data_IF_171653351049
#
_entry.id   IF_171653351049
#
_cell.length_a   1.000
_cell.length_b   1.000
_cell.length_c   1.000
_cell.angle_alpha   90.00
_cell.angle_beta   90.00
_cell.angle_gamma   90.00
#
_symmetry.space_group_name_H-M   'P 1'
#
loop_
_entity.id
_entity.type
_entity.pdbx_description
1 polymer ?
#
# COMPACT_ATOMS: atom_id res chain seq x y z
N UNK A 1 -31.79 -44.68 -35.00
CA UNK A 1 -30.66 -44.76 -34.86
C UNK A 1 -29.86 -43.76 -34.24
N UNK A 2 -29.18 -44.11 -32.91
CA UNK A 2 -28.38 -42.79 -32.54
C UNK A 2 -27.01 -43.41 -33.14
N UNK A 3 -26.29 -42.31 -32.87
CA UNK A 3 -24.62 -41.95 -33.65
C UNK A 3 -24.24 -41.43 -32.33
N UNK A 4 -23.00 -42.59 -31.59
CA UNK A 4 -22.88 -42.14 -30.91
C UNK A 4 -20.65 -41.55 -31.30
N UNK A 5 -20.47 -40.08 -30.92
CA UNK A 5 -19.32 -39.99 -31.03
C UNK A 5 -18.05 -40.62 -30.59
N UNK A 6 -16.76 -40.74 -31.07
CA UNK A 6 -15.96 -41.11 -29.93
C UNK A 6 -15.36 -40.31 -29.39
N UNK A 7 -14.62 -40.34 -27.77
CA UNK A 7 -13.86 -39.69 -27.17
C UNK A 7 -12.68 -39.30 -27.91
N UNK A 8 -12.66 -37.58 -27.61
CA UNK A 8 -11.71 -37.39 -28.11
C UNK A 8 -9.90 -37.32 -27.72
N UNK A 9 -9.21 -37.80 -27.96
CA UNK A 9 -7.82 -38.98 -27.52
C UNK A 9 -6.90 -37.19 -27.17
N UNK A 10 -6.46 -37.87 -25.66
CA UNK A 10 -5.95 -37.01 -25.11
C UNK A 10 -4.02 -36.59 -25.61
N UNK A 11 -4.06 -35.21 -25.94
CA UNK A 11 -2.37 -34.96 -26.57
C UNK A 11 -1.48 -35.50 -25.73
N UNK A 12 -0.69 -36.41 -26.41
CA UNK A 12 0.97 -36.53 -25.69
C UNK A 12 1.53 -35.85 -25.71
N UNK A 13 1.58 -35.02 -24.29
CA UNK A 13 2.28 -34.12 -23.36
C UNK A 13 3.76 -34.48 -23.72
N UNK A 14 4.36 -33.31 -24.14
CA UNK A 14 5.90 -33.16 -24.68
C UNK A 14 6.41 -33.24 -23.52
N UNK A 15 8.01 -33.23 -23.40
CA UNK A 15 8.61 -32.95 -22.21
C UNK A 15 9.07 -31.68 -21.88
N UNK A 16 9.00 -30.87 -23.30
CA UNK A 16 9.34 -29.58 -22.74
C UNK A 16 8.32 -28.49 -22.65
N UNK A 17 6.80 -29.41 -22.80
CA UNK A 17 5.72 -28.70 -21.84
C UNK A 17 5.56 -28.99 -20.53
N UNK A 18 6.25 -30.13 -19.96
CA UNK A 18 6.35 -30.41 -18.60
C UNK A 18 7.27 -29.26 -18.29
N UNK A 19 8.26 -29.17 -18.98
CA UNK A 19 9.60 -28.39 -18.41
C UNK A 19 8.66 -27.01 -18.10
N UNK A 20 7.71 -26.21 -19.49
CA UNK A 20 7.55 -25.52 -19.49
C UNK A 20 6.20 -25.19 -17.40
N UNK A 21 6.10 -26.04 -17.52
CA UNK A 21 4.49 -26.53 -16.13
C UNK A 21 5.67 -26.38 -14.80
N UNK A 22 6.96 -26.73 -14.93
CA UNK A 22 7.71 -26.61 -14.31
C UNK A 22 8.26 -25.50 -13.32
N UNK A 23 9.04 -24.61 -14.55
CA UNK A 23 9.04 -23.15 -14.74
C UNK A 23 8.18 -22.46 -14.23
N UNK A 24 6.79 -23.00 -14.88
CA UNK A 24 5.52 -22.06 -14.11
C UNK A 24 4.93 -22.42 -12.51
N UNK A 25 6.23 -22.60 -12.03
CA UNK A 25 6.35 -23.15 -10.49
C UNK A 25 5.59 -21.94 -9.84
N UNK A 26 4.63 -22.16 -8.92
CA UNK A 26 4.07 -20.96 -8.30
C UNK A 26 4.95 -20.58 -7.16
N UNK A 27 5.16 -19.20 -7.51
CA UNK A 27 5.72 -18.74 -6.74
C UNK A 27 4.54 -17.96 -5.87
N UNK A 28 4.18 -18.34 -4.78
CA UNK A 28 3.66 -18.30 -3.52
C UNK A 28 4.60 -17.42 -2.23
N UNK A 29 5.63 -16.95 -2.86
CA UNK A 29 6.63 -16.32 -1.58
C UNK A 29 6.61 -14.90 -2.43
N UNK A 30 6.02 -14.09 -2.09
CA UNK A 30 6.23 -12.40 -1.83
C UNK A 30 8.02 -12.07 -1.34
N UNK A 31 8.46 -12.88 -2.03
CA UNK A 31 9.68 -11.83 -1.60
C UNK A 31 9.78 -11.02 -0.76
N UNK A 32 10.01 -10.29 0.18
CA UNK A 32 10.17 -9.86 1.18
C UNK A 32 11.62 -8.56 0.45
N UNK A 33 10.91 -8.25 -0.49
CA UNK A 33 11.61 -7.18 -1.19
C UNK A 33 12.12 -6.78 0.19
N UNK A 34 13.07 -5.60 0.16
CA UNK A 34 13.92 -4.82 0.67
C UNK A 34 13.22 -3.01 0.78
N UNK A 35 12.28 -3.19 1.81
CA UNK A 35 11.53 -2.48 1.73
C UNK A 35 11.70 -1.02 1.42
N UNK A 36 11.63 -0.53 0.09
CA UNK A 36 12.15 0.52 -0.89
C UNK A 36 11.74 1.76 0.32
N UNK A 37 12.68 2.58 0.58
CA UNK A 37 12.69 3.65 1.52
C UNK A 37 11.29 4.88 0.78
N UNK A 38 11.32 4.79 -0.61
CA UNK A 38 10.53 5.61 -1.15
C UNK A 38 8.52 4.95 -1.69
N UNK A 39 8.68 3.77 -0.95
CA UNK A 39 7.08 3.29 -1.62
C UNK A 39 6.40 3.85 -0.33
N UNK A 40 5.31 4.65 -0.29
CA UNK A 40 4.13 5.06 0.08
C UNK A 40 3.52 3.75 1.04
N UNK A 41 4.09 3.81 2.47
CA UNK A 41 3.57 2.88 3.64
C UNK A 41 2.22 4.00 3.91
N UNK A 42 1.04 2.79 3.95
CA UNK A 42 -0.49 3.59 4.78
C UNK A 42 -0.58 2.53 6.29
N UNK A 43 -0.42 3.88 7.12
CA UNK A 43 -0.53 3.76 8.56
C UNK A 43 -1.31 4.20 9.15
N UNK A 44 -2.45 2.86 9.98
CA UNK A 44 -3.72 2.96 10.32
C UNK A 44 -3.64 3.97 12.12
N UNK A 45 -3.33 5.23 12.14
CA UNK A 45 -3.20 5.31 13.72
C UNK A 45 -4.08 5.91 14.25
N UNK A 46 -4.70 5.15 15.66
CA UNK A 46 -5.85 5.34 16.60
C UNK A 46 -5.81 6.42 17.39
N UNK A 47 -5.63 7.74 17.49
CA UNK A 47 -5.72 8.64 18.37
C UNK A 47 -7.04 9.12 19.57
N UNK A 48 -6.94 9.27 20.42
CA UNK A 48 -8.27 9.64 21.40
C UNK A 48 -8.77 10.97 21.04
N UNK A 49 -10.10 11.20 20.99
CA UNK A 49 -10.68 12.60 20.76
C UNK A 49 -9.97 13.88 21.48
N UNK A 50 -9.47 13.75 22.61
CA UNK A 50 -8.41 14.92 23.36
C UNK A 50 -7.64 15.40 22.37
N UNK A 51 -6.78 14.37 21.96
CA UNK A 51 -5.46 14.84 21.01
C UNK A 51 -5.83 15.08 19.43
N UNK A 52 -7.02 14.48 19.30
CA UNK A 52 -7.17 15.54 17.77
C UNK A 52 -7.95 16.65 17.57
N UNK A 53 -8.41 16.74 19.24
CA UNK A 53 -8.77 18.28 19.28
C UNK A 53 -7.58 19.46 19.60
N UNK A 54 -6.74 18.84 20.47
CA UNK A 54 -5.33 19.46 20.48
C UNK A 54 -5.20 19.92 18.98
N UNK A 55 -4.90 18.93 18.12
CA UNK A 55 -4.45 18.94 17.37
C UNK A 55 -4.88 20.12 15.97
N UNK A 56 -6.40 20.11 16.17
CA UNK A 56 -7.28 21.05 15.30
C UNK A 56 -6.97 22.39 15.86
N UNK A 57 -6.55 22.25 17.31
CA UNK A 57 -6.49 23.88 18.27
C UNK A 57 -5.18 24.57 17.06
N UNK A 58 -3.98 23.74 17.77
CA UNK A 58 -2.44 24.17 17.30
C UNK A 58 -2.92 24.11 15.87
N UNK A 59 -3.35 23.82 15.01
CA UNK A 59 -3.70 24.07 13.41
C UNK A 59 -4.10 25.43 12.88
N UNK A 60 -5.32 25.58 13.90
CA UNK A 60 -6.08 26.94 13.70
C UNK A 60 -5.20 28.49 14.02
N UNK A 61 -4.23 28.32 15.08
CA UNK A 61 -3.30 28.90 15.26
C UNK A 61 -2.10 29.58 14.35
N UNK A 62 -1.91 29.06 13.24
CA UNK A 62 -0.98 28.48 11.84
C UNK A 62 -1.72 29.54 10.82
N UNK A 63 -0.89 30.94 10.63
CA UNK A 63 -1.95 31.75 9.45
C UNK A 63 -2.21 30.88 8.07
N UNK A 64 -3.50 31.51 7.43
CA UNK A 64 -4.44 30.67 6.88
C UNK A 64 -3.38 30.67 5.55
N UNK A 65 -3.34 30.12 4.26
CA UNK A 65 -2.80 30.90 3.00
C UNK A 65 -3.42 31.78 2.12
N UNK A 66 -3.10 32.60 2.06
CA UNK A 66 -3.89 33.38 1.70
C UNK A 66 -4.41 33.30 0.42
N UNK A 67 -6.08 33.59 0.20
CA UNK A 67 -6.69 33.26 -0.78
C UNK A 67 -7.69 32.06 -0.93
N UNK A 68 -7.29 31.33 0.79
CA UNK A 68 -8.09 30.23 0.74
C UNK A 68 -8.78 29.77 2.11
N UNK A 69 -9.92 29.75 2.71
CA UNK A 69 -11.01 30.14 3.35
C UNK A 69 -10.55 28.13 4.68
N UNK A 70 -9.36 27.40 3.75
CA UNK A 70 -8.94 26.00 4.43
C UNK A 70 -8.25 26.23 5.77
N UNK A 71 -7.80 25.86 6.50
CA UNK A 71 -6.51 25.67 7.19
C UNK A 71 -5.48 25.46 6.56
N UNK A 72 -4.25 25.95 6.77
CA UNK A 72 -3.01 26.01 5.87
C UNK A 72 -2.49 24.72 5.53
N UNK A 73 -2.99 23.78 6.10
CA UNK A 73 -1.98 22.03 6.68
C UNK A 73 -3.09 21.41 6.57
N UNK A 74 -2.97 20.26 6.53
CA UNK A 74 -4.09 19.10 6.41
C UNK A 74 -3.38 18.32 7.99
N UNK A 75 -4.15 17.25 8.71
CA UNK A 75 -4.27 16.73 9.51
C UNK A 75 -2.91 16.25 9.57
N UNK A 76 -2.52 15.09 8.34
CA UNK A 76 -1.97 14.27 8.27
C UNK A 76 -0.44 15.04 8.00
N UNK A 77 -0.42 15.95 7.14
CA UNK A 77 0.72 16.98 7.06
C UNK A 77 1.43 17.68 8.15
N UNK A 78 0.64 17.96 9.39
CA UNK A 78 0.64 18.52 10.44
C UNK A 78 1.27 16.99 11.32
N UNK A 79 1.35 16.01 11.50
CA UNK A 79 1.74 15.05 12.13
C UNK A 79 2.67 14.90 11.73
N UNK A 80 3.16 14.45 10.25
CA UNK A 80 4.37 14.21 9.65
C UNK A 80 5.46 15.29 9.92
N UNK A 81 5.08 16.38 10.11
CA UNK A 81 5.74 17.84 10.17
C UNK A 81 6.21 17.83 11.77
N UNK A 82 5.06 17.45 12.41
CA UNK A 82 5.83 17.11 13.84
C UNK A 82 6.63 16.21 14.49
N UNK A 83 6.31 15.06 13.57
CA UNK A 83 7.37 14.25 14.50
C UNK A 83 8.66 14.18 13.33
N UNK A 84 8.95 14.66 11.96
CA UNK A 84 10.01 15.27 11.34
C UNK A 84 10.57 16.13 12.78
N UNK A 85 10.49 16.91 13.12
CA UNK A 85 10.53 18.10 14.06
C UNK A 85 11.11 17.42 15.11
N UNK A 86 10.31 16.37 15.94
CA UNK A 86 10.78 15.93 17.01
C UNK A 86 11.51 14.78 16.41
N UNK A 87 12.28 14.12 15.08
CA UNK A 87 13.62 13.14 14.95
C UNK A 87 14.69 13.98 14.73
N UNK A 88 14.30 15.52 14.33
CA UNK A 88 15.69 16.50 14.03
C UNK A 88 16.13 17.27 15.79
N UNK A 89 15.06 17.34 16.60
CA UNK A 89 15.63 17.81 18.19
C UNK A 89 16.23 16.52 18.88
N UNK A 90 15.97 15.36 18.49
CA UNK A 90 16.49 14.26 19.37
C UNK A 90 17.91 14.07 18.24
N UNK A 91 18.65 14.44 17.18
CA UNK A 91 19.65 14.09 16.89
C UNK A 91 20.77 15.42 17.57
#
# INVERSE_FOLDING_TARGET
MATTLPPPRKPKVTEADIEAVINKGGSTIKETAPADPERAKHINVRLTGQIISEIDSRRLKRPRRPGSPKPGISIHDWIVEAVLEKLNSDK
#
